data_IF_865796405151
#
_entry.id   IF_865796405151
#
_cell.length_a   1.000
_cell.length_b   1.000
_cell.length_c   1.000
_cell.angle_alpha   90.00
_cell.angle_beta   90.00
_cell.angle_gamma   90.00
#
_symmetry.space_group_name_H-M   'P 1'
#
loop_
_entity.id
_entity.type
_entity.pdbx_description
1 polymer ?
#
# COMPACT_ATOMS: atom_id res chain seq x y z
N UNK A 1 -60.83 -13.15 32.66
CA UNK A 1 -61.08 -12.08 31.22
C UNK A 1 -59.53 -11.27 31.23
N UNK A 2 -58.72 -11.87 30.17
CA UNK A 2 -57.46 -11.97 30.00
C UNK A 2 -57.42 -10.70 28.58
N UNK A 3 -56.69 -9.65 28.73
CA UNK A 3 -56.51 -8.52 28.52
C UNK A 3 -54.79 -9.32 27.79
N UNK A 4 -54.70 -9.32 26.59
CA UNK A 4 -53.37 -9.46 25.96
C UNK A 4 -52.78 -7.81 25.76
N UNK A 5 -51.78 -7.51 25.98
CA UNK A 5 -51.19 -6.01 25.72
C UNK A 5 -50.58 -6.68 24.57
N UNK A 6 -50.62 -6.64 23.57
CA UNK A 6 -49.98 -6.60 22.05
C UNK A 6 -49.06 -5.46 22.17
N UNK A 7 -47.57 -5.72 22.34
CA UNK A 7 -46.51 -4.38 22.46
C UNK A 7 -46.72 -3.64 20.95
N UNK A 8 -46.96 -2.71 20.30
CA UNK A 8 -46.79 -1.95 19.58
C UNK A 8 -45.45 -1.59 18.97
N UNK A 9 -44.74 -2.45 18.69
CA UNK A 9 -43.59 -1.71 18.08
C UNK A 9 -43.50 -1.23 17.11
N UNK A 10 -43.49 0.50 17.52
CA UNK A 10 -43.34 1.49 16.32
C UNK A 10 -41.95 1.34 15.55
N UNK A 11 -42.15 0.45 14.64
CA UNK A 11 -41.03 0.50 13.58
C UNK A 11 -40.58 2.02 12.79
N UNK A 12 -39.61 2.72 13.97
CA UNK A 12 -39.24 3.68 13.40
C UNK A 12 -38.71 3.62 11.97
N UNK A 13 -39.02 4.32 11.03
CA UNK A 13 -38.84 4.32 10.07
C UNK A 13 -37.23 4.70 9.54
N UNK A 14 -36.18 4.05 9.29
CA UNK A 14 -34.96 4.93 9.20
C UNK A 14 -35.05 6.35 8.78
N UNK A 15 -33.81 7.14 9.61
CA UNK A 15 -33.44 8.55 9.35
C UNK A 15 -32.38 8.63 8.06
N UNK A 16 -32.66 9.37 6.51
CA UNK A 16 -32.78 9.73 5.85
C UNK A 16 -31.20 9.67 5.80
N UNK A 17 -30.65 9.96 6.81
CA UNK A 17 -28.85 9.99 7.09
C UNK A 17 -28.32 8.60 7.68
N UNK A 18 -29.08 8.06 7.89
CA UNK A 18 -28.37 6.28 8.03
C UNK A 18 -28.61 5.36 6.62
N UNK A 19 -29.99 5.98 6.22
CA UNK A 19 -29.97 4.90 4.77
C UNK A 19 -28.95 5.93 3.66
N UNK A 20 -28.55 7.17 3.95
CA UNK A 20 -27.36 7.54 2.46
C UNK A 20 -26.20 7.34 3.31
N UNK A 21 -25.61 6.98 4.46
CA UNK A 21 -24.45 6.41 4.81
C UNK A 21 -24.45 4.46 4.93
N UNK A 22 -25.66 3.91 4.36
CA UNK A 22 -25.82 2.90 4.83
C UNK A 22 -25.59 2.63 3.10
N UNK A 23 -26.27 3.57 1.77
CA UNK A 23 -25.93 3.26 0.70
C UNK A 23 -24.79 3.69 0.35
N UNK A 24 -24.01 4.94 1.12
CA UNK A 24 -22.40 5.18 0.93
C UNK A 24 -21.72 3.78 0.92
N UNK A 25 -21.33 3.55 2.37
CA UNK A 25 -20.68 2.80 2.42
C UNK A 25 -21.20 0.88 1.87
N UNK A 26 -22.10 1.08 1.35
CA UNK A 26 -22.54 -0.30 0.01
C UNK A 26 -22.25 -0.15 -1.39
N UNK A 27 -21.99 1.27 -1.96
CA UNK A 27 -21.49 1.75 -3.28
C UNK A 27 -20.27 1.62 -2.82
N UNK A 28 -19.52 1.72 -1.57
CA UNK A 28 -17.88 1.52 -1.42
C UNK A 28 -17.44 0.48 -1.45
N UNK A 29 -18.53 -0.65 -0.89
CA UNK A 29 -18.63 -2.18 -0.20
C UNK A 29 -18.83 -3.07 -2.17
N UNK A 30 -19.31 -2.20 -2.91
CA UNK A 30 -19.78 -3.10 -4.29
C UNK A 30 -18.23 -2.63 -5.29
N UNK A 31 -17.56 -1.79 -4.99
CA UNK A 31 -16.51 -1.12 -5.94
C UNK A 31 -15.02 -2.07 -5.31
N UNK A 32 -14.93 -2.55 -4.40
CA UNK A 32 -13.70 -3.19 -3.58
C UNK A 32 -13.21 -4.77 -4.48
N UNK A 33 -14.41 -5.09 -5.07
CA UNK A 33 -14.58 -6.65 -5.20
C UNK A 33 -13.50 -6.70 -6.72
N UNK A 34 -13.91 -5.84 -7.62
CA UNK A 34 -12.89 -5.74 -9.10
C UNK A 34 -11.96 -4.78 -9.02
N UNK A 35 -11.19 -4.11 -7.88
CA UNK A 35 -10.15 -3.36 -7.79
C UNK A 35 -8.85 -3.96 -7.47
N UNK A 36 -9.28 -4.59 -6.85
CA UNK A 36 -7.66 -5.96 -5.56
C UNK A 36 -6.98 -5.43 -6.32
N UNK A 37 -6.85 -6.75 -7.67
CA UNK A 37 -5.50 -7.01 -8.46
C UNK A 37 -4.99 -5.72 -9.29
N UNK A 38 -5.59 -4.64 -9.37
CA UNK A 38 -5.09 -3.61 -9.98
C UNK A 38 -4.32 -3.11 -9.32
N UNK A 39 -5.07 -2.58 -7.77
CA UNK A 39 -3.91 -2.21 -6.73
C UNK A 39 -3.04 -2.72 -6.44
N UNK A 40 -2.69 -3.74 -6.71
CA UNK A 40 -1.55 -4.96 -5.86
C UNK A 40 -0.72 -4.50 -7.37
N UNK A 41 -1.06 -4.34 -8.76
CA UNK A 41 -0.32 -3.69 -10.14
C UNK A 41 0.40 -2.58 -9.79
N UNK A 42 -0.28 -1.48 -9.34
CA UNK A 42 -0.04 0.17 -9.12
C UNK A 42 0.54 0.12 -7.64
N UNK A 43 0.49 -0.70 -6.43
CA UNK A 43 1.52 -0.95 -5.67
C UNK A 43 3.48 -1.35 -6.24
N UNK A 44 3.36 -2.47 -7.17
CA UNK A 44 4.54 -3.12 -7.99
C UNK A 44 4.79 -1.82 -8.58
N UNK A 45 3.56 -1.15 -9.85
CA UNK A 45 4.92 -0.12 -10.32
C UNK A 45 5.35 1.17 -9.51
N UNK A 46 4.56 1.32 -8.29
CA UNK A 46 4.81 2.45 -7.45
C UNK A 46 6.30 1.93 -6.91
N UNK A 47 6.71 0.89 -6.53
CA UNK A 47 7.86 0.24 -5.75
C UNK A 47 9.08 0.50 -6.93
N UNK A 48 8.64 0.10 -8.12
CA UNK A 48 9.59 0.20 -9.50
C UNK A 48 10.04 1.13 -9.73
N UNK A 49 9.51 1.67 -9.98
CA UNK A 49 9.44 3.52 -10.21
C UNK A 49 10.28 4.21 -9.25
N UNK A 50 10.17 4.22 -7.96
CA UNK A 50 10.88 4.28 -6.71
C UNK A 50 12.18 4.15 -6.80
N UNK A 51 11.99 2.75 -7.12
CA UNK A 51 13.49 2.14 -7.43
C UNK A 51 14.78 2.56 -8.38
N UNK A 52 13.94 3.17 -9.61
CA UNK A 52 14.59 4.02 -10.32
C UNK A 52 14.68 5.28 -9.99
N UNK A 53 13.72 5.80 -9.21
CA UNK A 53 13.89 7.20 -9.14
C UNK A 53 15.11 7.24 -7.88
N UNK A 54 15.83 6.45 -7.03
CA UNK A 54 16.52 6.03 -6.09
C UNK A 54 17.49 6.22 -6.86
N UNK A 55 17.72 4.72 -7.66
CA UNK A 55 18.88 4.72 -8.65
C UNK A 55 19.45 6.05 -9.32
N UNK A 56 18.63 6.49 -9.86
CA UNK A 56 19.05 7.85 -10.45
C UNK A 56 19.64 8.69 -9.68
N UNK A 57 18.79 9.24 -8.15
CA UNK A 57 19.46 9.79 -7.51
C UNK A 57 20.84 9.85 -7.15
N UNK A 58 21.13 8.75 -6.85
CA UNK A 58 22.77 7.68 -6.73
C UNK A 58 23.60 8.51 -7.95
N UNK A 59 23.27 8.11 -8.92
CA UNK A 59 23.48 8.28 -10.30
C UNK A 59 24.00 10.10 -10.62
N UNK A 60 22.80 11.07 -9.75
CA UNK A 60 22.84 11.76 -10.17
C UNK A 60 23.96 12.98 -9.26
N UNK A 61 24.28 12.62 -8.70
CA UNK A 61 25.70 13.06 -7.99
C UNK A 61 25.31 14.01 -7.19
N UNK A 62 24.32 13.80 -6.06
CA UNK A 62 23.87 15.28 -5.81
C UNK A 62 22.97 16.46 -6.66
N UNK A 63 22.32 15.52 -7.54
CA UNK A 63 21.13 16.54 -8.78
C UNK A 63 22.47 17.30 -9.34
N UNK A 64 23.66 17.05 -9.64
CA UNK A 64 24.84 17.81 -10.60
C UNK A 64 24.18 17.25 -11.98
N UNK A 65 24.02 16.03 -12.20
CA UNK A 65 23.95 15.48 -13.91
C UNK A 65 22.59 15.89 -13.96
N UNK A 66 22.20 16.25 -14.69
CA UNK A 66 20.83 16.64 -15.70
C UNK A 66 20.13 15.69 -16.01
N UNK A 67 20.68 14.88 -16.73
CA UNK A 67 19.58 13.67 -16.96
C UNK A 67 19.36 12.72 -15.43
N UNK A 68 20.29 12.08 -14.87
CA UNK A 68 19.60 11.18 -13.72
C UNK A 68 18.69 12.17 -12.78
N UNK A 69 19.04 13.30 -12.93
CA UNK A 69 18.48 14.68 -11.80
C UNK A 69 16.75 14.04 -12.68
N UNK A 70 16.55 14.29 -13.68
CA UNK A 70 15.29 14.84 -14.31
C UNK A 70 14.82 13.13 -14.23
N UNK A 71 15.60 11.98 -14.48
CA UNK A 71 14.93 10.97 -14.30
C UNK A 71 14.30 10.34 -12.86
N UNK A 72 15.54 11.00 -11.82
CA UNK A 72 14.65 10.98 -10.22
C UNK A 72 13.32 11.23 -10.40
N UNK A 73 13.43 12.93 -10.43
CA UNK A 73 12.11 13.42 -10.48
C UNK A 73 10.93 12.78 -11.47
N UNK A 74 10.94 12.24 -12.37
CA UNK A 74 9.93 11.51 -13.08
C UNK A 74 9.75 11.09 -12.45
N UNK A 75 10.69 9.81 -12.03
CA UNK A 75 10.72 8.21 -11.27
C UNK A 75 9.75 8.51 -10.29
N UNK A 76 9.93 9.18 -9.30
CA UNK A 76 9.71 9.59 -7.68
C UNK A 76 8.18 9.92 -8.13
N UNK A 77 7.94 10.79 -9.30
CA UNK A 77 6.94 11.31 -9.43
C UNK A 77 5.47 10.46 -9.93
N UNK A 78 5.90 9.36 -10.68
CA UNK A 78 5.13 8.28 -11.35
C UNK A 78 4.97 7.27 -9.86
N UNK A 79 6.13 7.42 -8.73
CA UNK A 79 6.34 5.89 -7.79
C UNK A 79 5.09 7.05 -7.00
N UNK A 80 4.95 8.40 -6.24
CA UNK A 80 3.53 8.42 -5.69
C UNK A 80 2.50 8.64 -6.59
N UNK A 81 2.22 8.91 -8.12
CA UNK A 81 0.94 8.85 -8.32
C UNK A 81 0.53 7.78 -8.42
N UNK A 82 1.45 5.95 -8.48
CA UNK A 82 1.01 5.01 -8.41
C UNK A 82 0.54 4.76 -7.18
N UNK A 83 1.38 4.99 -6.09
CA UNK A 83 1.39 4.80 -4.71
C UNK A 83 -0.31 5.55 -4.05
N UNK A 84 -0.92 6.68 -4.43
CA UNK A 84 -1.95 7.28 -4.56
C UNK A 84 -3.04 6.78 -5.03
N UNK A 85 -2.96 6.20 -6.04
CA UNK A 85 -4.29 4.82 -6.40
C UNK A 85 -3.98 3.49 -5.56
N UNK A 86 -2.93 2.77 -5.08
CA UNK A 86 -3.10 2.12 -4.37
C UNK A 86 -3.82 2.38 -2.67
N UNK A 87 -3.75 3.53 -2.39
CA UNK A 87 -4.23 3.70 -1.34
C UNK A 87 -5.78 4.05 -0.97
N UNK A 88 -6.05 3.81 -2.40
CA UNK A 88 -7.48 4.06 -2.51
C UNK A 88 -8.05 2.67 -1.74
N UNK A 89 -7.64 1.55 -1.68
CA UNK A 89 -8.11 0.22 -1.78
C UNK A 89 -7.51 -0.45 -0.81
N UNK A 90 -5.90 -0.55 -0.87
CA UNK A 90 -5.19 -1.36 0.21
C UNK A 90 -4.89 -0.13 0.97
N UNK A 91 -5.21 -0.47 2.60
CA UNK A 91 -4.83 -0.12 3.92
C UNK A 91 -3.10 0.73 4.16
N UNK A 92 -3.46 1.81 3.96
CA UNK A 92 -2.20 2.61 4.43
C UNK A 92 -0.88 1.80 4.85
N UNK A 93 -0.98 0.86 6.20
CA UNK A 93 -0.30 0.17 7.17
C UNK A 93 0.32 -0.96 6.11
N UNK A 94 -0.43 -2.12 5.53
CA UNK A 94 -0.29 -2.74 4.70
C UNK A 94 0.63 -1.97 3.50
N UNK A 95 0.26 -1.38 2.79
CA UNK A 95 0.77 -0.82 1.44
C UNK A 95 2.29 -0.17 1.93
N UNK A 96 3.04 0.22 3.20
CA UNK A 96 3.89 0.56 3.93
C UNK A 96 4.90 -0.57 4.22
N UNK A 97 4.31 -1.94 4.52
CA UNK A 97 4.68 -3.11 5.14
C UNK A 97 5.51 -3.83 3.51
N UNK A 98 4.70 -3.89 2.33
CA UNK A 98 4.79 -4.38 1.36
C UNK A 98 6.08 -3.28 0.79
N UNK A 99 5.42 -2.16 0.31
CA UNK A 99 6.42 -1.57 0.03
C UNK A 99 8.16 -1.32 0.92
N UNK A 100 7.93 -1.43 2.14
CA UNK A 100 9.41 -1.59 2.89
C UNK A 100 9.91 -2.50 2.68
N UNK A 101 9.21 -3.59 2.43
CA UNK A 101 9.46 -5.27 2.55
C UNK A 101 10.49 -5.38 0.67
N UNK A 102 9.57 -5.17 0.23
CA UNK A 102 9.96 -5.45 -1.29
C UNK A 102 10.95 -4.16 -2.26
N UNK A 103 10.57 -3.21 -1.37
CA UNK A 103 11.85 -1.88 -2.07
C UNK A 103 13.17 -2.21 -1.51
N UNK A 104 13.36 -2.93 -0.42
CA UNK A 104 14.46 -2.99 0.41
C UNK A 104 15.51 -3.79 -0.37
N UNK A 105 14.47 -5.15 -0.35
CA UNK A 105 14.94 -6.17 -1.78
C UNK A 105 15.55 -5.84 -2.39
N UNK A 106 14.98 -5.35 -3.37
CA UNK A 106 15.25 -4.54 -5.00
C UNK A 106 16.18 -3.41 -4.86
N UNK A 107 16.16 -2.44 -4.25
CA UNK A 107 17.16 -1.46 -4.13
C UNK A 107 18.53 -2.56 -3.47
N UNK A 108 18.35 -3.19 -3.25
CA UNK A 108 19.57 -3.42 -2.70
C UNK A 108 20.70 -5.03 -3.25
N UNK A 109 19.44 -5.32 -4.25
CA UNK A 109 19.86 -6.05 -5.21
C UNK A 109 20.19 -5.42 -6.26
N UNK A 110 19.57 -3.89 -6.96
CA UNK A 110 20.41 -3.10 -7.59
C UNK A 110 21.62 -2.26 -7.65
N UNK A 111 22.09 -1.92 -5.87
CA UNK A 111 23.19 -1.57 -5.03
C UNK A 111 24.40 -2.90 -5.22
N UNK A 112 23.87 -3.95 -5.14
CA UNK A 112 25.22 -5.02 -5.50
C UNK A 112 25.54 -5.37 -7.07
N UNK A 113 24.16 -5.52 -7.74
CA UNK A 113 24.50 -5.86 -9.10
C UNK A 113 25.02 -4.36 -9.95
N UNK A 114 24.71 -3.14 -9.77
CA UNK A 114 24.35 -2.35 -10.20
C UNK A 114 25.66 -1.43 -9.86
N UNK A 115 25.86 -0.89 -8.36
CA UNK A 115 26.56 -0.01 -8.36
C UNK A 115 27.77 -0.80 -7.44
N UNK A 116 27.95 -1.98 -7.81
CA UNK A 116 29.03 -3.17 -6.89
C UNK A 116 28.92 -3.00 -5.14
N UNK A 117 28.01 -2.66 -4.72
CA UNK A 117 27.93 -2.69 -3.38
C UNK A 117 28.27 -4.30 -2.32
N UNK A 118 29.22 -4.23 -2.05
CA UNK A 118 29.05 -5.69 -0.99
C UNK A 118 28.41 -6.14 -0.18
N UNK A 119 27.32 -6.57 0.20
CA UNK A 119 26.43 -7.17 1.45
C UNK A 119 27.56 -7.83 2.20
N UNK A 120 27.02 -7.47 3.55
CA UNK A 120 27.70 -8.60 4.66
C UNK A 120 26.95 -9.14 5.02
N UNK A 121 27.10 -10.49 6.09
CA UNK A 121 26.40 -11.16 6.72
C UNK A 121 25.27 -10.40 7.53
N UNK A 122 25.72 -9.56 8.20
CA UNK A 122 24.44 -8.79 9.00
C UNK A 122 23.73 -7.88 7.99
N UNK A 123 23.78 -7.39 6.80
CA UNK A 123 23.26 -6.83 5.96
C UNK A 123 22.18 -8.13 5.42
N UNK A 124 22.45 -8.95 5.16
CA UNK A 124 21.65 -10.00 4.33
C UNK A 124 20.60 -10.78 6.13
N UNK A 125 21.59 -10.80 6.56
CA UNK A 125 20.09 -10.88 7.86
C UNK A 125 18.91 -10.35 8.33
N UNK A 126 19.56 -8.81 8.24
CA UNK A 126 18.90 -7.61 8.40
C UNK A 126 18.01 -7.92 7.52
N UNK A 127 17.66 -7.95 6.35
CA UNK A 127 16.83 -8.04 4.90
C UNK A 127 15.70 -9.23 5.18
N UNK A 128 16.15 -10.27 5.73
CA UNK A 128 15.91 -11.27 6.20
C UNK A 128 14.38 -11.44 6.99
N UNK A 129 14.72 -10.53 8.02
CA UNK A 129 14.16 -10.39 9.22
C UNK A 129 13.22 -9.21 9.08
N UNK A 130 13.15 -8.02 8.12
CA UNK A 130 12.12 -7.31 7.54
C UNK A 130 11.37 -7.77 6.49
N UNK A 131 12.09 -8.81 5.74
CA UNK A 131 10.65 -9.19 4.91
C UNK A 131 10.28 -10.59 5.54
N UNK A 132 10.21 -11.04 6.71
CA UNK A 132 9.58 -12.51 7.51
C UNK A 132 8.84 -11.36 7.89
N UNK A 133 9.28 -10.25 8.72
CA UNK A 133 7.88 -9.32 9.41
C UNK A 133 6.98 -8.83 8.39
N UNK A 134 7.42 -8.52 7.54
CA UNK A 134 6.51 -8.00 6.58
C UNK A 134 5.39 -9.38 6.02
N UNK A 135 5.83 -10.62 5.89
CA UNK A 135 5.26 -11.83 5.76
C UNK A 135 4.21 -11.95 7.01
N UNK A 136 4.76 -12.15 7.93
CA UNK A 136 3.99 -11.62 9.71
C UNK A 136 2.71 -10.62 9.57
N UNK A 137 3.04 -10.11 9.22
CA UNK A 137 2.15 -8.81 9.23
C UNK A 137 0.82 -9.20 7.88
N UNK A 138 1.20 -10.00 6.79
CA UNK A 138 0.19 -9.91 5.96
C UNK A 138 -0.49 -10.83 5.93
N UNK A 139 -0.09 -12.45 7.05
CA UNK A 139 0.08 -13.27 6.64
C UNK A 139 -0.84 -13.39 8.40
N UNK A 140 -0.41 -12.93 8.85
CA UNK A 140 -0.86 -13.29 10.65
C UNK A 140 -1.71 -12.33 11.37
N UNK A 141 -1.65 -10.97 10.80
CA UNK A 141 -2.37 -9.89 11.18
C UNK A 141 -3.20 -9.43 11.19
N UNK A 142 -4.16 -9.56 11.71
CA UNK A 142 -5.88 -9.47 11.76
C UNK A 142 -6.31 -7.86 11.76
N UNK A 143 -5.05 -6.96 12.06
CA UNK A 143 -5.58 -5.94 13.03
C UNK A 143 -5.45 -5.06 11.25
N UNK A 144 -5.34 -5.51 10.01
CA UNK A 144 -4.95 -5.04 9.12
C UNK A 144 -6.40 -5.10 8.39
N UNK A 145 -7.03 -6.14 8.63
CA UNK A 145 -8.23 -6.34 7.75
C UNK A 145 -9.41 -5.58 8.30
N UNK A 146 -9.44 -4.27 8.92
CA UNK A 146 -10.98 -3.45 9.89
C UNK A 146 -10.64 -2.63 8.53
#
# INVERSE_FOLDING_TARGET
MNILIVGRQEIRAPNKRSLTLRLIFSLGKMNVKGNGMKSWIYLLVAIVAEMVGTSGLKASDGFSKLWPSLLTIVAYGASFFFLSLTLRTIPVGIAYAVWGGVGIVLITLVGWLYFGQRLDAPAIMGMLLIVSGVVVLNVFSKTILR
#
